data_IF_486411114229
#
_entry.id   IF_486411114229
#
_cell.length_a   1.000
_cell.length_b   1.000
_cell.length_c   1.000
_cell.angle_alpha   90.00
_cell.angle_beta   90.00
_cell.angle_gamma   90.00
#
_symmetry.space_group_name_H-M   'P 1'
#
loop_
_entity.id
_entity.type
_entity.pdbx_description
1 polymer ?
#
# COMPACT_ATOMS: atom_id res chain seq x y z
N UNK A 1 -7.29 2.59 -11.34
CA UNK A 1 -5.86 3.38 -10.52
C UNK A 1 -5.53 3.17 -9.01
N UNK A 2 -4.67 2.24 -8.71
CA UNK A 2 -4.59 2.28 -7.08
C UNK A 2 -3.75 3.61 -6.78
N UNK A 3 -3.74 4.01 -5.50
CA UNK A 3 -3.05 4.98 -4.50
C UNK A 3 -2.93 4.87 -3.48
N UNK A 4 -1.58 4.72 -2.74
CA UNK A 4 -1.23 4.31 -1.75
C UNK A 4 -1.15 5.73 -0.67
N UNK A 5 -2.43 6.20 0.35
CA UNK A 5 -1.64 6.88 0.96
C UNK A 5 -0.98 6.55 2.48
N UNK A 6 0.39 6.79 2.75
CA UNK A 6 1.00 7.34 4.15
C UNK A 6 1.37 7.94 4.51
N UNK A 7 0.31 8.11 5.57
CA UNK A 7 0.49 9.95 6.95
C UNK A 7 -0.12 10.80 5.90
N UNK A 8 -0.94 10.63 4.94
CA UNK A 8 -1.83 11.83 4.36
C UNK A 8 -1.27 11.88 2.58
N UNK A 9 0.12 11.65 2.93
CA UNK A 9 1.12 11.55 1.72
C UNK A 9 0.36 10.68 0.64
N UNK A 10 0.26 10.84 -0.36
CA UNK A 10 -0.23 10.01 -1.90
C UNK A 10 0.51 9.52 -2.86
N UNK A 11 0.62 8.57 -2.77
CA UNK A 11 1.70 7.98 -4.02
C UNK A 11 1.05 7.06 -5.00
N UNK A 12 1.08 7.36 -6.19
CA UNK A 12 -0.21 7.06 -7.43
C UNK A 12 0.83 5.75 -7.66
N UNK A 13 0.34 4.50 -7.94
CA UNK A 13 0.73 3.42 -8.39
C UNK A 13 0.47 3.01 -9.40
N UNK A 14 1.40 2.05 -10.47
CA UNK A 14 1.26 1.60 -11.25
C UNK A 14 -0.09 0.93 -11.85
N UNK A 15 -0.75 1.17 -13.02
CA UNK A 15 -1.97 0.06 -13.37
C UNK A 15 -1.54 -1.29 -13.62
N UNK A 16 -2.19 -2.06 -13.09
CA UNK A 16 -2.45 -3.39 -12.44
C UNK A 16 -1.45 -3.83 -11.33
N UNK A 17 -1.60 -2.63 -10.50
CA UNK A 17 -0.89 -2.81 -8.84
C UNK A 17 -2.11 -3.79 -8.10
N UNK A 18 -2.22 -4.87 -7.61
CA UNK A 18 -2.78 -5.47 -7.01
C UNK A 18 -3.20 -4.84 -5.41
N UNK A 19 -4.28 -4.26 -5.00
CA UNK A 19 -4.44 -3.33 -4.32
C UNK A 19 -5.19 -4.09 -3.28
N UNK A 20 -5.86 -5.17 -3.59
CA UNK A 20 -5.98 -5.92 -2.61
C UNK A 20 -4.97 -6.89 -1.75
N UNK A 21 -3.81 -7.07 -2.71
CA UNK A 21 -2.51 -7.93 -1.66
C UNK A 21 -1.89 -6.61 -1.15
N UNK A 22 -1.64 -5.50 -1.87
CA UNK A 22 -1.02 -4.37 -1.03
C UNK A 22 -1.80 -3.97 0.47
N UNK A 23 -3.15 -4.42 0.26
CA UNK A 23 -4.09 -3.86 1.44
C UNK A 23 -3.59 -4.85 2.55
N UNK A 24 -3.88 -5.91 2.70
CA UNK A 24 -3.34 -6.86 3.01
C UNK A 24 -2.13 -7.21 3.71
N UNK A 25 -1.52 -6.91 2.73
CA UNK A 25 0.15 -6.48 3.83
C UNK A 25 0.51 -5.44 4.18
N UNK A 26 -0.12 -4.22 4.16
CA UNK A 26 -0.22 -2.79 5.22
C UNK A 26 -1.18 -3.24 6.38
N UNK A 27 -2.12 -4.05 6.55
CA UNK A 27 -2.89 -5.01 7.77
C UNK A 27 -2.24 -5.31 8.07
N UNK A 28 -1.80 -6.48 7.86
CA UNK A 28 -0.62 -7.44 8.59
C UNK A 28 0.73 -6.74 9.18
N UNK A 29 1.05 -5.83 8.54
CA UNK A 29 2.55 -4.89 9.27
C UNK A 29 1.54 -3.89 10.34
N UNK A 30 0.42 -3.25 10.17
CA UNK A 30 0.07 -2.09 10.78
C UNK A 30 -0.52 -3.16 12.37
N UNK A 31 -1.02 -4.23 12.22
CA UNK A 31 -1.50 -5.01 13.23
C UNK A 31 -0.44 -6.06 13.94
N UNK A 32 0.45 -5.54 13.71
CA UNK A 32 2.09 -6.22 13.76
C UNK A 32 1.72 -7.68 13.59
N UNK A 33 1.24 -8.27 13.14
CA UNK A 33 1.04 -9.66 13.16
C UNK A 33 2.27 -10.03 11.95
N UNK A 34 2.72 -9.05 10.87
CA UNK A 34 3.90 -9.63 10.25
C UNK A 34 5.43 -9.43 10.87
N UNK A 35 5.38 -8.84 12.54
CA UNK A 35 6.33 -8.54 12.99
C UNK A 35 7.19 -7.10 13.02
N UNK A 36 8.31 -7.37 13.66
CA UNK A 36 8.91 -6.15 13.26
C UNK A 36 9.85 -5.55 12.24
N UNK A 37 8.46 -5.15 11.85
CA UNK A 37 9.13 -4.89 10.08
C UNK A 37 9.17 -3.44 10.04
N UNK A 38 10.80 -3.12 9.59
CA UNK A 38 11.34 -1.91 9.68
C UNK A 38 11.45 -1.36 8.20
N UNK A 39 11.98 -1.90 7.18
CA UNK A 39 11.55 -1.45 5.57
C UNK A 39 11.21 -2.91 4.65
N UNK A 40 10.32 -2.63 4.07
CA UNK A 40 9.54 -3.65 3.17
C UNK A 40 9.64 -3.15 2.05
N UNK A 41 9.95 -4.13 1.10
CA UNK A 41 9.81 -3.57 -0.54
C UNK A 41 9.10 -4.53 -1.18
N UNK A 42 7.80 -3.76 -1.87
CA UNK A 42 6.79 -4.14 -2.33
C UNK A 42 7.10 -4.33 -4.25
N UNK A 43 7.03 -5.42 -4.84
CA UNK A 43 7.14 -5.05 -5.73
C UNK A 43 5.81 -5.17 -6.79
N UNK A 44 6.06 -3.87 -7.32
CA UNK A 44 5.05 -2.59 -8.21
C UNK A 44 4.84 -3.74 -9.82
N UNK A 45 3.55 -3.59 -10.44
CA UNK A 45 2.79 -4.44 -11.68
C UNK A 45 3.71 -4.24 -12.87
N UNK A 46 4.83 -2.67 -12.87
CA UNK A 46 5.73 -2.20 -13.89
C UNK A 46 7.05 -2.72 -13.84
N UNK A 47 7.42 -3.33 -12.19
CA UNK A 47 8.64 -4.51 -11.97
C UNK A 47 9.65 -3.73 -11.04
N UNK A 48 8.76 -2.02 -10.70
CA UNK A 48 9.77 -0.70 -9.63
C UNK A 48 9.21 -1.74 -8.30
N UNK A 49 10.32 -0.95 -7.52
CA UNK A 49 9.99 -1.72 -6.07
C UNK A 49 9.60 -0.47 -5.32
N UNK A 50 8.73 -0.51 -4.46
CA UNK A 50 7.99 0.42 -3.58
C UNK A 50 9.25 -0.03 -2.47
N UNK A 51 9.63 1.10 -1.83
CA UNK A 51 10.21 0.66 -0.30
C UNK A 51 9.62 1.46 0.67
N UNK A 52 9.47 1.29 1.51
CA UNK A 52 8.30 1.82 2.65
C UNK A 52 8.62 1.36 4.08
N UNK A 53 9.34 2.18 4.67
CA UNK A 53 9.50 2.29 6.35
C UNK A 53 8.46 2.24 7.14
N UNK A 54 8.05 1.30 7.90
CA UNK A 54 6.78 1.08 8.37
C UNK A 54 6.94 1.63 9.70
N UNK A 55 8.07 1.78 10.22
CA UNK A 55 8.28 2.23 11.03
C UNK A 55 8.34 3.81 11.64
N UNK A 56 8.41 4.47 10.12
CA UNK A 56 8.10 5.79 9.99
C UNK A 56 6.70 6.10 9.75
N UNK A 57 5.78 5.03 9.10
CA UNK A 57 4.38 5.07 9.02
C UNK A 57 3.74 5.36 10.14
N UNK A 58 2.85 5.66 10.54
CA UNK A 58 1.32 6.10 11.42
C UNK A 58 -0.05 5.40 10.64
N UNK A 59 -0.18 5.57 9.47
CA UNK A 59 -1.41 5.57 9.20
C UNK A 59 -1.28 5.83 7.80
N UNK A 60 -1.75 4.09 7.28
CA UNK A 60 -2.17 3.63 5.85
C UNK A 60 -3.64 3.31 5.27
N UNK A 61 -3.20 4.20 3.97
CA UNK A 61 -4.54 3.42 2.99
C UNK A 61 -4.37 3.18 2.09
N UNK A 62 -4.81 2.06 1.35
CA UNK A 62 -5.15 1.91 -0.32
C UNK A 62 -6.38 1.95 -0.57
N UNK A 63 -6.40 3.25 -1.67
CA UNK A 63 -7.10 3.75 -2.57
C UNK A 63 -7.36 3.21 -4.17
N UNK A 64 -8.43 2.68 -4.11
CA UNK A 64 -8.72 2.23 -6.02
C UNK A 64 -10.12 3.49 -6.40
N UNK A 65 -8.96 4.24 -7.26
CA UNK A 65 -9.49 4.54 -8.17
C UNK A 65 -10.07 4.00 -9.29
N UNK A 66 -11.50 3.77 -9.05
CA UNK A 66 -12.47 2.75 -9.75
C UNK A 66 -13.64 1.43 -8.90
N UNK A 67 -13.73 2.06 -7.70
CA UNK A 67 -14.70 1.81 -7.24
C UNK A 67 -15.72 3.23 -6.12
N UNK A 68 -15.84 4.40 -7.38
CA UNK A 68 -16.99 5.15 -7.13
C UNK A 68 -18.05 4.60 -8.00
N UNK A 69 -18.93 3.91 -7.25
CA UNK A 69 -20.46 3.68 -7.97
C UNK A 69 -20.89 3.48 -9.21
N UNK A 70 -21.55 2.41 -9.86
CA UNK A 70 -22.73 2.15 -10.72
C UNK A 70 -23.50 1.48 -9.87
N UNK A 71 -24.16 1.71 -9.04
CA UNK A 71 -25.60 1.16 -9.08
C UNK A 71 -26.59 2.50 -7.72
#
# INVERSE_FOLDING_TARGET
>A
MVRLVLDGRAYDLPAGTDAAALRRRAEEVMSGRAGNVGLDRITLADGDVLAVNWRAVGTVRVVEAGSQDDA
#
